data_IF_535953715867
#
_entry.id   IF_535953715867
#
_cell.length_a   1.000
_cell.length_b   1.000
_cell.length_c   1.000
_cell.angle_alpha   90.00
_cell.angle_beta   90.00
_cell.angle_gamma   90.00
#
_symmetry.space_group_name_H-M   'P 1'
#
loop_
_entity.id
_entity.type
_entity.pdbx_description
1 polymer ?
#
# COMPACT_ATOMS: atom_id res chain seq x y z
N UNK A 1 53.47 51.52 -67.46
CA UNK A 1 54.24 51.61 -66.33
C UNK A 1 52.82 51.46 -65.29
N UNK A 2 53.52 51.11 -64.19
CA UNK A 2 53.45 51.58 -63.08
C UNK A 2 52.41 50.53 -62.29
N UNK A 3 52.78 49.23 -61.82
CA UNK A 3 51.46 48.79 -61.18
C UNK A 3 51.67 49.14 -59.89
N UNK A 4 50.76 49.41 -58.83
CA UNK A 4 50.85 49.63 -57.65
C UNK A 4 49.88 48.08 -57.07
N UNK A 5 50.37 47.45 -56.28
CA UNK A 5 49.61 46.72 -55.38
C UNK A 5 49.52 46.60 -54.34
N UNK A 6 48.26 46.53 -53.82
CA UNK A 6 47.47 46.76 -52.24
C UNK A 6 47.37 45.26 -51.62
N UNK A 7 48.10 45.35 -50.87
CA UNK A 7 47.77 43.89 -50.06
C UNK A 7 47.09 44.58 -48.99
N UNK A 8 45.67 43.52 -49.06
CA UNK A 8 44.43 43.76 -48.00
C UNK A 8 44.74 42.81 -46.58
N UNK A 9 45.51 43.05 -45.94
CA UNK A 9 45.57 42.08 -44.63
C UNK A 9 44.39 41.64 -43.88
N UNK A 10 44.00 40.41 -44.37
CA UNK A 10 42.55 39.75 -43.54
C UNK A 10 42.70 39.30 -41.99
N UNK A 11 42.43 40.21 -41.38
CA UNK A 11 41.70 40.09 -39.58
C UNK A 11 40.93 38.37 -39.47
N UNK A 12 41.49 37.57 -38.83
CA UNK A 12 41.03 36.16 -38.68
C UNK A 12 40.08 36.92 -37.07
N UNK A 13 39.16 37.07 -37.28
CA UNK A 13 37.91 36.93 -35.73
C UNK A 13 38.16 35.97 -35.02
N UNK A 14 38.32 35.07 -34.37
CA UNK A 14 38.56 33.45 -33.54
C UNK A 14 37.31 33.86 -32.57
N UNK A 15 36.45 34.06 -32.90
CA UNK A 15 34.94 33.27 -31.99
C UNK A 15 35.07 32.58 -31.49
N UNK A 16 35.70 32.40 -30.12
CA UNK A 16 35.66 31.14 -29.18
C UNK A 16 33.83 31.28 -28.52
N UNK A 17 33.05 30.02 -28.86
CA UNK A 17 31.95 29.71 -28.71
C UNK A 17 32.37 28.91 -27.12
N UNK A 18 31.78 29.64 -25.43
CA UNK A 18 31.73 29.06 -24.56
C UNK A 18 30.61 28.06 -24.55
N UNK A 19 30.41 27.21 -25.04
CA UNK A 19 29.48 25.97 -24.87
C UNK A 19 29.51 25.81 -22.81
N UNK A 20 28.05 26.40 -22.32
CA UNK A 20 27.76 26.16 -21.55
C UNK A 20 26.91 24.81 -21.30
N UNK A 21 27.53 23.76 -21.31
CA UNK A 21 26.67 22.60 -21.11
C UNK A 21 26.30 22.49 -19.96
N UNK A 22 24.64 22.71 -19.80
CA UNK A 22 23.53 22.63 -18.90
C UNK A 22 24.03 21.17 -19.11
N UNK A 23 24.30 20.69 -17.98
CA UNK A 23 24.26 19.04 -17.58
C UNK A 23 22.91 18.74 -17.02
N UNK A 24 21.87 18.85 -17.35
CA UNK A 24 20.57 17.79 -16.79
C UNK A 24 20.86 16.71 -16.50
N UNK A 25 20.70 17.32 -15.16
CA UNK A 25 20.96 15.84 -13.96
C UNK A 25 19.54 15.13 -13.80
N UNK A 26 19.54 14.07 -14.56
CA UNK A 26 18.85 12.91 -15.06
C UNK A 26 18.21 13.18 -13.44
N UNK A 27 17.08 13.46 -13.09
CA UNK A 27 16.24 13.20 -11.78
C UNK A 27 16.53 12.06 -11.81
N UNK A 28 17.33 11.64 -10.71
CA UNK A 28 17.01 9.60 -10.44
C UNK A 28 15.98 9.49 -9.80
N UNK A 29 14.66 8.86 -10.22
CA UNK A 29 13.95 8.39 -10.14
C UNK A 29 14.17 7.83 -8.38
N UNK A 30 13.09 8.90 -7.65
CA UNK A 30 13.31 8.63 -6.40
C UNK A 30 11.61 7.61 -5.45
N UNK A 31 12.50 6.87 -4.58
CA UNK A 31 11.67 6.10 -4.32
C UNK A 31 11.39 6.43 -2.77
N UNK A 32 10.11 6.93 -1.95
CA UNK A 32 10.03 6.83 -0.96
C UNK A 32 9.16 6.30 -0.08
N UNK A 33 9.13 5.57 1.42
CA UNK A 33 8.92 4.72 1.77
C UNK A 33 8.17 5.36 3.44
N UNK A 34 6.86 4.98 3.60
CA UNK A 34 6.36 5.97 4.66
C UNK A 34 6.07 4.67 5.81
N UNK A 35 6.46 4.44 6.99
CA UNK A 35 6.10 3.64 8.28
C UNK A 35 5.59 3.97 8.90
N UNK A 36 4.21 4.06 9.65
CA UNK A 36 3.39 4.43 10.54
C UNK A 36 3.76 3.98 11.80
N UNK A 37 4.44 4.68 13.19
CA UNK A 37 4.91 4.20 14.32
C UNK A 37 4.13 4.22 15.49
N UNK A 38 3.24 2.75 15.99
CA UNK A 38 1.62 3.47 16.65
C UNK A 38 1.84 4.46 17.87
N UNK A 39 3.16 3.51 18.43
CA UNK A 39 3.26 3.76 19.43
C UNK A 39 4.43 5.28 20.35
N UNK A 40 5.19 5.24 19.09
CA UNK A 40 6.15 6.67 18.98
C UNK A 40 5.06 7.52 18.56
N UNK A 41 4.15 7.32 17.98
CA UNK A 41 2.74 8.16 17.57
C UNK A 41 3.39 9.75 16.15
N UNK A 42 4.40 8.62 15.85
CA UNK A 42 5.03 9.29 14.32
C UNK A 42 4.91 8.11 12.63
N UNK A 43 5.27 9.00 11.83
CA UNK A 43 5.42 8.10 10.42
C UNK A 43 7.47 8.78 10.34
N UNK A 44 7.78 7.80 10.24
CA UNK A 44 9.00 7.35 9.38
C UNK A 44 9.21 7.61 8.18
N UNK A 45 9.88 8.54 7.78
CA UNK A 45 9.81 8.69 5.71
C UNK A 45 11.70 8.14 5.95
N UNK A 46 11.56 7.23 4.61
CA UNK A 46 12.71 6.82 4.70
C UNK A 46 12.89 6.81 2.72
N UNK A 47 14.23 7.05 2.82
CA UNK A 47 14.47 7.08 0.84
C UNK A 47 15.17 5.47 0.77
N UNK A 48 14.29 4.87 -0.18
CA UNK A 48 14.78 3.54 -0.77
C UNK A 48 15.91 3.54 -1.59
N UNK A 49 16.85 3.04 -1.36
CA UNK A 49 18.08 2.92 -2.03
C UNK A 49 18.25 1.82 -3.33
N UNK A 50 17.28 1.65 -4.42
CA UNK A 50 16.85 0.48 -5.35
C UNK A 50 18.57 -0.41 -6.04
N UNK A 51 19.67 0.72 -5.76
CA UNK A 51 20.73 0.07 -6.19
C UNK A 51 21.20 -0.98 -5.29
N UNK A 52 21.20 -0.28 -4.15
CA UNK A 52 21.92 -1.10 -2.81
C UNK A 52 20.73 -1.95 -1.80
N UNK A 53 18.89 -1.62 -1.93
CA UNK A 53 18.18 -2.76 -1.66
C UNK A 53 18.36 -2.06 -0.16
N UNK A 54 18.15 -0.58 -0.18
CA UNK A 54 18.53 -0.10 1.62
C UNK A 54 17.98 1.17 1.67
N UNK A 55 17.04 1.15 2.81
CA UNK A 55 16.27 2.22 3.27
C UNK A 55 17.27 2.97 4.19
N UNK A 56 17.70 4.32 4.24
CA UNK A 56 17.53 5.80 4.87
C UNK A 56 17.17 6.47 5.23
N UNK A 57 16.66 6.58 6.62
CA UNK A 57 16.12 7.90 7.15
C UNK A 57 16.26 9.29 6.67
N UNK A 58 14.70 9.74 6.12
CA UNK A 58 14.88 11.39 5.64
C UNK A 58 14.63 12.47 6.57
N UNK A 59 12.86 12.04 7.63
CA UNK A 59 12.42 12.58 7.76
C UNK A 59 11.70 12.06 9.42
N UNK A 60 11.30 12.30 10.25
CA UNK A 60 10.43 11.72 11.35
C UNK A 60 9.32 12.66 11.50
N UNK A 61 7.98 12.41 11.61
CA UNK A 61 6.70 13.30 11.28
C UNK A 61 5.73 12.94 12.67
N UNK A 62 5.87 13.51 13.70
CA UNK A 62 5.08 13.51 15.00
C UNK A 62 3.78 13.63 14.29
N UNK A 63 2.78 12.50 14.73
CA UNK A 63 1.24 12.79 14.19
C UNK A 63 0.20 12.80 15.55
N UNK A 64 1.12 13.04 16.40
CA UNK A 64 0.24 13.60 17.98
C UNK A 64 -1.21 12.30 18.19
N UNK A 65 -0.56 10.93 17.93
CA UNK A 65 -1.40 10.02 18.25
C UNK A 65 -1.20 8.58 17.66
N UNK A 66 -1.90 7.67 17.81
CA UNK A 66 -1.38 6.29 17.38
C UNK A 66 -1.71 6.27 16.05
N UNK A 67 -0.87 6.22 15.14
CA UNK A 67 -0.90 6.36 13.73
C UNK A 67 -0.77 4.68 13.54
N UNK A 68 -1.83 4.10 12.13
CA UNK A 68 -1.41 2.74 12.09
C UNK A 68 -2.10 2.78 10.41
N UNK A 69 -3.32 2.42 10.36
CA UNK A 69 -3.55 2.00 8.77
C UNK A 69 -3.08 4.13 7.52
N UNK A 70 -2.01 3.70 6.86
CA UNK A 70 -2.59 4.71 5.60
C UNK A 70 -3.05 4.73 4.43
N UNK A 71 -2.81 5.58 3.71
CA UNK A 71 -3.27 5.49 2.07
C UNK A 71 -2.36 6.57 1.24
N UNK A 72 -2.10 6.18 0.02
CA UNK A 72 -1.50 6.87 -1.05
C UNK A 72 -2.51 7.14 -1.81
N UNK A 73 -2.54 8.34 -2.36
CA UNK A 73 -3.81 9.18 -2.97
C UNK A 73 -3.05 8.71 -4.76
N UNK A 74 -4.35 8.12 -5.33
CA UNK A 74 -3.94 7.58 -7.18
C UNK A 74 -2.63 8.38 -7.36
N UNK A 75 -3.36 9.74 -7.40
CA UNK A 75 -1.82 10.48 -8.12
C UNK A 75 -0.46 10.84 -7.27
N UNK A 76 -0.15 10.09 -6.30
CA UNK A 76 0.77 10.18 -5.55
C UNK A 76 0.87 11.52 -4.68
N UNK A 77 0.48 12.30 -4.92
CA UNK A 77 0.64 13.51 -4.27
C UNK A 77 0.07 13.94 -2.66
N UNK A 78 -0.74 12.95 -2.18
CA UNK A 78 -1.27 12.78 -0.76
C UNK A 78 -0.78 11.94 0.00
N UNK A 79 -0.85 11.90 1.29
CA UNK A 79 -0.87 10.37 2.35
C UNK A 79 -1.64 11.03 2.98
N UNK A 80 -2.56 9.91 3.74
CA UNK A 80 -3.55 9.80 4.37
C UNK A 80 -3.30 8.93 5.72
N UNK A 81 -2.91 9.35 6.72
CA UNK A 81 -2.69 8.90 8.30
C UNK A 81 -4.00 8.51 9.17
N UNK A 82 -4.84 7.50 9.75
CA UNK A 82 -5.66 7.07 10.43
C UNK A 82 -4.89 7.18 11.93
N UNK A 83 -5.23 7.83 12.96
CA UNK A 83 -5.55 7.75 14.38
C UNK A 83 -6.15 7.45 15.11
N UNK A 84 -5.47 5.97 15.77
CA UNK A 84 -6.44 4.92 16.58
C UNK A 84 -6.71 5.59 17.54
N UNK A 85 -5.99 6.37 18.48
CA UNK A 85 -6.65 7.29 19.81
C UNK A 85 -7.38 8.49 19.47
N UNK A 86 -8.20 7.98 20.69
CA UNK A 86 -9.07 9.86 20.85
C UNK A 86 -8.61 10.78 20.98
N UNK A 87 -8.92 11.79 20.02
CA UNK A 87 -10.11 11.89 19.01
C UNK A 87 -9.58 11.51 17.67
N UNK A 88 -10.52 9.90 17.44
CA UNK A 88 -10.34 9.49 16.14
C UNK A 88 -10.39 10.62 14.95
N UNK A 89 -9.25 10.67 14.48
CA UNK A 89 -9.22 11.53 12.82
C UNK A 89 -8.40 11.05 12.05
N UNK A 90 -8.33 11.21 10.86
CA UNK A 90 -7.14 10.93 9.86
C UNK A 90 -6.86 12.46 9.29
N UNK A 91 -5.45 12.07 9.38
CA UNK A 91 -4.30 13.55 9.10
C UNK A 91 -4.15 13.62 7.78
N UNK A 92 -4.17 14.52 6.77
CA UNK A 92 -3.76 14.56 4.96
C UNK A 92 -2.58 15.19 5.52
N UNK A 93 -1.58 14.65 4.55
CA UNK A 93 -0.25 15.13 3.77
C UNK A 93 -0.06 15.22 2.72
N UNK A 94 0.41 16.41 1.99
CA UNK A 94 1.19 16.36 0.82
C UNK A 94 2.46 16.08 0.81
N UNK A 95 2.94 14.81 -0.25
CA UNK A 95 4.24 14.42 -0.59
C UNK A 95 5.01 15.84 -1.13
N UNK A 96 6.34 16.16 -1.19
CA UNK A 96 6.53 16.51 -1.62
C UNK A 96 7.83 15.69 -2.83
N UNK A 97 7.41 15.33 -4.08
CA UNK A 97 8.30 14.26 -4.67
C UNK A 97 9.76 14.39 -4.78
N UNK A 98 10.26 15.58 -4.41
CA UNK A 98 11.96 15.69 -5.01
C UNK A 98 12.57 14.90 -3.28
N UNK A 99 11.68 15.37 -2.67
CA UNK A 99 12.39 14.61 -0.93
C UNK A 99 11.63 13.94 0.09
N UNK A 100 10.52 13.12 -0.48
CA UNK A 100 9.64 12.60 0.19
C UNK A 100 9.44 13.43 0.93
N UNK A 101 9.24 14.32 1.52
CA UNK A 101 8.62 15.20 3.28
C UNK A 101 7.72 15.20 3.35
N UNK A 102 6.93 14.97 4.30
CA UNK A 102 5.48 15.33 4.58
C UNK A 102 5.21 16.85 5.09
N UNK A 103 3.78 17.17 4.49
CA UNK A 103 3.53 18.43 5.01
C UNK A 103 2.13 18.56 4.98
N UNK A 104 2.03 18.54 6.38
CA UNK A 104 0.36 18.08 6.75
C UNK A 104 -0.20 19.19 6.04
N UNK A 105 -1.18 19.19 5.67
CA UNK A 105 -2.87 19.75 5.38
C UNK A 105 -3.82 20.24 5.64
N UNK A 106 -4.06 19.43 6.92
CA UNK A 106 -5.34 19.24 7.94
C UNK A 106 -5.74 17.90 8.71
N UNK A 107 -6.57 17.81 9.15
CA UNK A 107 -7.50 16.79 10.11
C UNK A 107 -8.68 17.29 9.61
N UNK A 108 -9.29 15.61 9.82
CA UNK A 108 -10.83 15.34 9.40
C UNK A 108 -10.69 14.31 10.55
N UNK A 109 -12.64 14.54 11.32
CA UNK A 109 -12.68 13.50 12.19
C UNK A 109 -13.20 12.07 11.32
N UNK A 110 -12.54 11.17 12.34
CA UNK A 110 -13.08 9.90 12.10
C UNK A 110 -14.26 9.25 13.09
N UNK A 111 -15.18 7.85 12.57
CA UNK A 111 -15.94 7.93 13.26
C UNK A 111 -15.67 6.64 14.39
N UNK A 112 -14.16 6.48 14.30
CA UNK A 112 -13.97 5.33 15.24
C UNK A 112 -12.85 5.55 14.63
N UNK A 113 -11.85 4.02 15.64
CA UNK A 113 -10.79 3.89 15.50
C UNK A 113 -10.79 2.93 14.14
N UNK A 114 -9.83 3.46 13.33
CA UNK A 114 -9.64 2.59 11.80
C UNK A 114 -9.01 1.04 11.83
N UNK A 115 -9.35 0.29 11.43
CA UNK A 115 -8.47 -0.83 11.19
C UNK A 115 -7.78 -0.62 9.80
N UNK A 116 -8.29 -0.01 8.72
CA UNK A 116 -7.75 0.09 7.61
C UNK A 116 -8.70 1.51 6.83
N UNK A 117 -7.72 2.01 6.01
CA UNK A 117 -8.32 3.16 4.91
C UNK A 117 -8.22 3.34 3.90
N UNK A 118 -8.50 3.33 2.76
CA UNK A 118 -7.79 3.33 1.13
C UNK A 118 -8.89 4.66 0.68
N UNK A 119 -8.36 5.33 -0.53
CA UNK A 119 -9.60 5.97 -1.74
C UNK A 119 -9.78 5.13 -2.69
N UNK A 120 -10.36 6.18 -3.19
CA UNK A 120 -11.30 5.47 -4.65
C UNK A 120 -10.40 5.85 -5.58
N UNK A 121 -10.19 5.22 -6.69
CA UNK A 121 -9.49 5.00 -7.87
C UNK A 121 -9.52 6.62 -8.25
N UNK A 122 -10.43 8.13 -7.94
CA UNK A 122 -10.09 9.01 -8.43
C UNK A 122 -9.36 9.55 -7.23
N UNK A 123 -9.39 9.30 -6.01
CA UNK A 123 -8.57 10.14 -4.89
C UNK A 123 -9.87 11.28 -4.46
N UNK A 124 -11.17 11.01 -4.84
CA UNK A 124 -12.28 12.15 -4.13
C UNK A 124 -12.52 11.34 -2.77
N UNK A 125 -12.49 10.44 -2.17
CA UNK A 125 -13.37 9.47 -1.65
C UNK A 125 -12.08 8.95 -0.82
N UNK A 126 -12.19 9.25 0.86
CA UNK A 126 -11.78 7.87 1.30
C UNK A 126 -12.93 7.23 2.30
N UNK A 127 -12.50 5.64 2.07
CA UNK A 127 -13.45 4.99 2.64
C UNK A 127 -12.52 4.43 3.79
N UNK A 128 -13.04 3.96 5.04
CA UNK A 128 -12.51 3.31 6.56
C UNK A 128 -13.22 2.63 6.76
N UNK A 129 -12.66 1.22 7.76
CA UNK A 129 -13.53 0.19 8.12
C UNK A 129 -12.80 0.37 9.71
N UNK A 130 -13.95 0.09 11.06
CA UNK A 130 -14.08 0.57 11.44
C UNK A 130 -14.16 -1.06 12.30
N UNK A 131 -12.61 -1.68 12.72
CA UNK A 131 -12.63 -2.99 13.85
C UNK A 131 -13.37 -2.95 15.36
N UNK A 132 -13.82 -2.39 15.99
CA UNK A 132 -14.35 -2.22 17.04
C UNK A 132 -15.75 -1.56 16.80
N UNK A 133 -15.62 -0.99 15.84
CA UNK A 133 -17.03 0.13 15.76
C UNK A 133 -17.72 -0.36 14.13
N UNK A 134 -17.75 -1.91 14.04
CA UNK A 134 -18.53 -2.78 13.25
C UNK A 134 -18.94 -1.89 12.05
N UNK A 135 -18.30 -0.90 11.39
CA UNK A 135 -18.75 -0.16 10.54
C UNK A 135 -17.91 0.23 9.54
N UNK A 136 -18.31 0.77 8.39
CA UNK A 136 -17.29 1.40 7.61
C UNK A 136 -17.66 2.64 7.04
N UNK A 137 -16.95 3.65 6.56
CA UNK A 137 -17.20 5.21 6.22
C UNK A 137 -17.09 5.67 5.15
N UNK A 138 -17.83 6.53 4.23
CA UNK A 138 -17.18 7.23 3.45
C UNK A 138 -16.59 9.07 3.79
N UNK A 139 -15.97 8.91 3.13
CA UNK A 139 -15.12 10.96 3.55
C UNK A 139 -15.45 11.38 2.40
N UNK A 140 -15.15 12.73 2.32
CA UNK A 140 -14.93 13.28 0.68
C UNK A 140 -13.07 13.47 0.73
N UNK A 141 -12.57 13.84 -0.21
CA UNK A 141 -11.59 14.90 -0.48
C UNK A 141 -11.55 15.94 -1.23
N UNK A 142 -11.13 16.77 -0.94
CA UNK A 142 -11.18 17.86 -1.98
C UNK A 142 -10.27 18.15 -2.39
N UNK A 143 -9.91 18.87 -3.85
CA UNK A 143 -9.43 18.90 -4.59
C UNK A 143 -7.42 19.16 -4.32
N UNK A 144 -7.55 19.82 -2.92
CA UNK A 144 -6.29 20.24 -2.11
C UNK A 144 -5.51 18.71 -1.34
N UNK A 145 -6.30 17.80 -1.36
CA UNK A 145 -6.01 16.71 -1.23
C UNK A 145 -6.29 16.69 0.58
N UNK A 146 -7.66 17.44 1.52
CA UNK A 146 -7.46 17.28 2.31
C UNK A 146 -8.74 16.82 2.87
N UNK A 147 -9.01 15.46 3.45
CA UNK A 147 -10.03 14.36 4.02
C UNK A 147 -11.19 15.83 4.75
N UNK A 148 -12.36 15.83 4.10
CA UNK A 148 -13.68 16.36 4.49
C UNK A 148 -14.41 15.14 5.88
N UNK A 149 -15.92 16.09 5.93
CA UNK A 149 -17.06 15.45 6.93
C UNK A 149 -16.96 13.72 6.20
N UNK A 150 -17.40 13.62 7.00
CA UNK A 150 -18.12 11.59 6.60
C UNK A 150 -19.68 11.92 5.91
N UNK A 151 -19.20 11.60 4.44
CA UNK A 151 -20.61 11.41 3.87
C UNK A 151 -21.86 10.13 4.07
N UNK A 152 -20.81 9.39 4.44
CA UNK A 152 -21.65 7.96 4.47
C UNK A 152 -21.00 6.73 6.03
N UNK A 153 -21.99 6.56 6.94
CA UNK A 153 -22.06 5.50 7.95
C UNK A 153 -22.63 4.73 7.50
N UNK A 154 -21.85 3.45 7.08
CA UNK A 154 -22.52 2.40 7.13
C UNK A 154 -22.19 0.92 8.27
N UNK A 155 -23.04 0.47 8.64
CA UNK A 155 -22.76 -0.82 9.35
C UNK A 155 -22.83 -2.06 8.54
N UNK A 156 -21.38 -2.70 9.34
CA UNK A 156 -21.33 -3.85 8.95
C UNK A 156 -21.81 -5.10 9.87
N UNK A 157 -21.25 -6.37 9.11
CA UNK A 157 -21.42 -7.81 10.35
C UNK A 157 -19.54 -7.07 11.35
N UNK A 158 -19.51 -7.90 12.77
CA UNK A 158 -18.96 -7.85 13.29
C UNK A 158 -17.18 -7.80 12.88
N UNK A 159 -16.47 -6.59 13.57
CA UNK A 159 -14.94 -6.26 13.35
C UNK A 159 -14.37 -6.01 11.56
N UNK A 160 -15.32 -5.16 10.73
CA UNK A 160 -15.14 -4.54 9.58
C UNK A 160 -13.73 -4.25 9.81
N UNK A 161 -12.61 -4.54 8.84
CA UNK A 161 -11.08 -4.91 8.51
C UNK A 161 -10.24 -3.92 7.07
N UNK A 162 -11.05 -4.42 6.42
CA UNK A 162 -10.79 -3.69 5.19
C UNK A 162 -11.63 -3.38 4.29
N UNK A 163 -11.10 -2.49 3.40
CA UNK A 163 -12.29 -2.03 2.97
C UNK A 163 -11.49 -1.23 1.12
N UNK A 164 -12.01 -1.31 0.17
CA UNK A 164 -11.28 -1.37 -1.21
C UNK A 164 -12.58 -0.90 -2.64
N UNK A 165 -11.83 0.31 -3.12
CA UNK A 165 -12.79 -0.37 -4.55
C UNK A 165 -12.38 -1.30 -5.35
N UNK A 166 -13.04 -1.10 -6.37
CA UNK A 166 -12.14 -2.22 -7.71
C UNK A 166 -11.93 -1.30 -8.65
N UNK A 167 -11.12 -1.41 -9.59
CA UNK A 167 -10.12 -0.20 -10.29
C UNK A 167 -11.31 0.25 -11.29
N UNK A 168 -12.26 -0.13 -11.52
CA UNK A 168 -13.45 0.74 -12.27
C UNK A 168 -14.11 1.66 -11.28
N UNK A 169 -13.72 2.08 -10.30
CA UNK A 169 -14.96 2.48 -9.18
C UNK A 169 -16.25 2.55 -9.50
N UNK A 170 -16.67 0.88 -9.36
CA UNK A 170 -18.64 0.62 -9.20
C UNK A 170 -18.53 -0.59 -8.11
N UNK A 171 -17.96 -1.22 -7.62
CA UNK A 171 -18.02 -1.93 -6.67
C UNK A 171 -16.72 -1.61 -4.86
N UNK A 172 -17.33 -1.65 -4.03
CA UNK A 172 -16.27 -1.47 -2.63
C UNK A 172 -16.88 -3.03 -1.99
N UNK A 173 -15.58 -3.40 -2.32
CA UNK A 173 -15.52 -4.52 -1.06
C UNK A 173 -14.87 -4.39 0.60
N UNK A 174 -16.15 -4.98 1.50
CA UNK A 174 -15.47 -4.68 2.72
C UNK A 174 -15.65 -6.08 3.84
N UNK A 175 -14.42 -6.30 4.51
CA UNK A 175 -13.73 -7.35 4.95
C UNK A 175 -14.87 -7.57 6.57
N UNK A 176 -15.32 -8.60 6.80
CA UNK A 176 -16.04 -8.19 8.36
C UNK A 176 -15.37 -9.24 8.75
N UNK A 177 -14.17 -9.39 9.69
CA UNK A 177 -13.42 -10.67 10.37
C UNK A 177 -14.14 -11.20 11.34
N UNK A 178 -14.69 -10.71 12.27
CA UNK A 178 -15.43 -11.40 13.14
C UNK A 178 -17.48 -11.66 12.50
N UNK A 179 -17.39 -11.55 11.27
CA UNK A 179 -18.71 -11.65 11.23
C UNK A 179 -18.05 -12.89 9.83
N UNK A 180 -16.78 -13.37 9.34
CA UNK A 180 -17.02 -14.38 8.71
C UNK A 180 -17.58 -13.96 7.13
N UNK A 181 -17.13 -13.20 7.09
CA UNK A 181 -17.83 -12.43 5.19
C UNK A 181 -16.94 -11.13 4.74
N UNK A 182 -17.19 -11.54 3.40
CA UNK A 182 -17.17 -10.00 2.44
C UNK A 182 -17.81 -9.81 2.19
N UNK A 183 -18.76 -8.34 2.34
CA UNK A 183 -19.66 -7.67 2.27
C UNK A 183 -19.17 -6.99 0.46
N UNK A 184 -20.32 -6.75 -0.17
CA UNK A 184 -20.16 -6.48 -1.84
C UNK A 184 -21.12 -4.87 -1.82
N UNK A 185 -20.84 -3.93 -2.27
CA UNK A 185 -21.61 -2.73 -2.23
C UNK A 185 -21.33 -2.01 -3.58
N UNK A 186 -22.45 -1.50 -4.32
CA UNK A 186 -22.45 -0.52 -5.75
C UNK A 186 -21.81 0.63 -5.04
N UNK A 187 -20.66 1.29 -5.82
CA UNK A 187 -20.44 2.60 -5.01
C UNK A 187 -20.77 3.63 -6.34
N UNK A 188 -21.73 5.17 -5.68
CA UNK A 188 -21.56 5.76 -6.58
C UNK A 188 -20.80 6.72 -6.91
N UNK A 189 -19.55 7.01 -7.33
CA UNK A 189 -18.67 8.02 -7.31
C UNK A 189 -18.58 9.16 -7.63
N UNK A 190 -19.68 9.50 -8.15
CA UNK A 190 -20.44 11.32 -8.09
C UNK A 190 -21.23 11.72 -6.68
N UNK A 191 -21.42 10.89 -6.32
CA UNK A 191 -22.12 11.28 -4.87
C UNK A 191 -21.25 10.55 -3.32
N UNK A 192 -20.08 9.94 -3.45
CA UNK A 192 -19.52 8.81 -2.68
C UNK A 192 -20.77 7.73 -2.08
N UNK A 193 -21.52 7.30 -1.85
CA UNK A 193 -22.27 6.36 -1.81
C UNK A 193 -22.72 4.81 -2.22
N UNK A 194 -22.40 4.52 -1.10
CA UNK A 194 -22.48 2.97 -0.70
C UNK A 194 -23.78 2.05 -0.78
N UNK A 195 -24.19 1.32 -1.93
CA UNK A 195 -25.69 0.91 -1.60
C UNK A 195 -25.61 -0.40 -1.80
N UNK A 196 -25.95 -1.41 -0.80
CA UNK A 196 -25.66 -3.18 -1.00
C UNK A 196 -25.91 -3.82 -2.69
N UNK A 197 -24.99 -3.92 -2.90
CA UNK A 197 -25.04 -5.44 -3.95
C UNK A 197 -25.88 -6.21 -3.92
N UNK A 198 -26.40 -7.05 -4.76
CA UNK A 198 -26.75 -8.12 -5.03
C UNK A 198 -25.94 -9.97 -5.90
N UNK A 199 -25.15 -10.72 -5.32
CA UNK A 199 -25.67 -10.66 -3.19
C UNK A 199 -24.81 -9.74 -2.82
N UNK A 200 -25.40 -9.36 -1.81
CA UNK A 200 -24.66 -8.47 -0.89
C UNK A 200 -23.52 -8.82 -0.01
N UNK A 201 -23.32 -10.31 0.36
CA UNK A 201 -22.17 -11.19 0.64
C UNK A 201 -21.55 -12.05 0.44
N UNK A 202 -20.39 -12.38 0.37
CA UNK A 202 -19.78 -13.28 0.18
C UNK A 202 -19.00 -14.13 1.52
N UNK A 203 -19.68 -15.31 1.65
CA UNK A 203 -19.36 -15.86 3.47
C UNK A 203 -17.97 -16.89 2.85
N UNK A 204 -17.55 -16.78 4.28
CA UNK A 204 -15.73 -17.44 4.17
C UNK A 204 -16.07 -18.68 5.50
N UNK A 205 -15.39 -19.99 5.57
CA UNK A 205 -15.50 -20.73 6.60
C UNK A 205 -15.80 -20.32 8.03
N UNK A 206 -16.36 -20.61 9.09
CA UNK A 206 -16.30 -20.27 9.92
C UNK A 206 -15.21 -20.11 11.11
N UNK A 207 -14.82 -18.84 11.73
CA UNK A 207 -14.22 -18.78 12.31
C UNK A 207 -12.78 -18.83 11.15
N UNK A 208 -12.46 -17.59 10.35
CA UNK A 208 -11.33 -17.74 8.93
C UNK A 208 -11.53 -16.01 9.47
N UNK A 209 -11.87 -15.50 9.65
CA UNK A 209 -11.64 -13.91 9.89
C UNK A 209 -11.22 -13.15 8.55
N UNK A 210 -12.01 -13.05 7.98
CA UNK A 210 -11.29 -12.14 6.65
C UNK A 210 -10.95 -11.06 7.10
N UNK A 211 -9.92 -10.93 6.50
CA UNK A 211 -9.00 -9.39 6.69
C UNK A 211 -8.56 -8.49 5.85
N UNK A 212 -7.61 -9.33 5.13
CA UNK A 212 -7.28 -8.17 3.88
C UNK A 212 -7.82 -8.93 2.47
N UNK A 213 -8.25 -7.78 1.60
CA UNK A 213 -8.62 -8.59 -0.01
C UNK A 213 -7.63 -7.62 -1.02
N UNK A 214 -7.03 -8.71 -1.76
CA UNK A 214 -6.51 -8.04 -2.78
C UNK A 214 -6.47 -8.58 -4.44
N UNK A 215 -6.86 -7.53 -5.81
CA UNK A 215 -6.95 -8.14 -6.70
C UNK A 215 -5.97 -8.15 -7.38
N UNK A 216 -5.63 -9.24 -8.48
CA UNK A 216 -5.02 -9.18 -9.70
C UNK A 216 -5.10 -8.12 -10.65
N UNK A 217 -3.94 -7.45 -11.03
CA UNK A 217 -3.83 -5.83 -11.74
C UNK A 217 -4.99 -6.17 -12.73
N UNK A 218 -5.54 -7.66 -13.98
CA UNK A 218 -6.48 -7.43 -14.58
C UNK A 218 -7.99 -7.25 -13.86
N UNK A 219 -7.96 -7.24 -12.39
CA UNK A 219 -9.07 -7.59 -11.72
C UNK A 219 -10.20 -8.48 -12.33
N UNK A 220 -9.54 -10.00 -12.54
CA UNK A 220 -10.14 -10.93 -12.85
C UNK A 220 -10.13 -12.11 -11.37
N UNK A 221 -9.22 -12.10 -10.77
CA UNK A 221 -9.10 -12.74 -9.51
C UNK A 221 -9.15 -11.56 -8.11
N UNK A 222 -9.17 -12.20 -6.93
CA UNK A 222 -9.17 -11.76 -5.93
C UNK A 222 -8.84 -12.63 -4.73
N UNK A 223 -7.77 -12.26 -4.27
CA UNK A 223 -7.29 -13.01 -3.15
C UNK A 223 -7.63 -12.27 -1.76
N UNK A 224 -7.97 -13.20 -0.59
CA UNK A 224 -8.20 -12.89 0.54
C UNK A 224 -7.84 -13.45 1.70
N UNK A 225 -6.83 -12.61 2.34
CA UNK A 225 -6.47 -13.60 3.75
C UNK A 225 -6.68 -13.43 4.59
N UNK A 226 -7.46 -14.70 5.48
CA UNK A 226 -7.99 -14.99 6.80
C UNK A 226 -7.10 -14.54 8.12
N UNK A 227 -7.61 -13.86 8.93
CA UNK A 227 -6.66 -14.03 10.14
C UNK A 227 -6.34 -15.07 10.99
N UNK A 228 -7.35 -15.83 11.22
CA UNK A 228 -7.77 -16.55 12.71
C UNK A 228 -7.25 -17.77 11.59
N UNK A 229 -7.50 -18.21 10.96
CA UNK A 229 -7.19 -19.70 10.53
C UNK A 229 -5.82 -19.83 9.20
N UNK A 230 -5.40 -17.90 9.14
CA UNK A 230 -4.10 -17.98 8.22
C UNK A 230 -4.64 -18.44 7.01
N UNK A 231 -5.65 -19.01 6.32
CA UNK A 231 -5.98 -19.46 5.26
C UNK A 231 -6.20 -18.33 4.13
N UNK A 232 -5.73 -18.79 3.09
CA UNK A 232 -5.80 -17.70 1.77
C UNK A 232 -6.59 -18.30 1.03
N UNK A 233 -8.01 -17.76 0.80
CA UNK A 233 -8.86 -17.66 -0.42
C UNK A 233 -8.60 -17.04 -1.88
N UNK A 234 -9.18 -17.99 -2.70
CA UNK A 234 -8.46 -17.29 -4.52
C UNK A 234 -10.43 -17.29 -4.50
N UNK A 235 -10.47 -16.38 -5.36
CA UNK A 235 -11.62 -15.87 -6.15
C UNK A 235 -11.77 -15.81 -7.19
N UNK A 236 -12.72 -16.02 -8.03
CA UNK A 236 -12.99 -15.46 -9.32
C UNK A 236 -13.47 -14.10 -9.05
N UNK A 237 -13.52 -13.08 -9.82
CA UNK A 237 -13.91 -11.86 -9.11
C UNK A 237 -14.82 -11.40 -10.67
N UNK A 238 -16.55 -11.29 -10.79
CA UNK A 238 -17.40 -10.75 -11.36
C UNK A 238 -17.47 -9.38 -11.49
N UNK A 239 -16.38 -8.44 -12.22
CA UNK A 239 -16.21 -6.86 -11.74
C UNK A 239 -17.52 -6.44 -13.05
N UNK A 240 -18.65 -7.03 -13.50
CA UNK A 240 -20.05 -6.20 -14.28
C UNK A 240 -20.49 -6.49 -12.64
N UNK A 241 -20.88 -7.42 -12.46
CA UNK A 241 -21.89 -7.65 -11.53
C UNK A 241 -21.60 -7.22 -9.35
N UNK A 242 -19.93 -7.17 -9.63
CA UNK A 242 -19.30 -7.42 -8.41
C UNK A 242 -19.38 -8.36 -7.26
N UNK A 243 -19.53 -9.51 -7.74
CA UNK A 243 -19.14 -11.05 -6.97
C UNK A 243 -18.24 -11.53 -6.95
N UNK A 244 -17.61 -12.69 -5.72
CA UNK A 244 -17.06 -12.87 -5.75
C UNK A 244 -17.61 -14.71 -6.23
N UNK A 245 -16.47 -15.25 -6.40
CA UNK A 245 -16.93 -17.10 -6.43
C UNK A 245 -15.88 -17.83 -6.04
N UNK A 246 -16.03 -18.33 -5.58
CA UNK A 246 -14.33 -19.40 -5.08
C UNK A 246 -13.94 -20.14 -5.50
N UNK A 247 -12.44 -20.01 -5.62
CA UNK A 247 -11.74 -21.26 -6.61
C UNK A 247 -10.62 -22.17 -5.84
N UNK A 248 -9.90 -21.56 -4.62
CA UNK A 248 -8.80 -22.42 -3.93
C UNK A 248 -9.17 -21.52 -2.71
N UNK A 249 -8.48 -22.26 -1.44
CA UNK A 249 -8.12 -22.35 -0.35
C UNK A 249 -6.71 -22.91 -0.41
N UNK A 250 -5.97 -22.32 0.38
CA UNK A 250 -4.56 -22.68 0.84
C UNK A 250 -4.24 -22.02 2.40
N UNK A 251 -3.03 -22.10 2.77
CA UNK A 251 -2.57 -21.65 4.03
C UNK A 251 -0.94 -21.18 3.74
N UNK A 252 -1.21 -20.13 4.76
CA UNK A 252 0.25 -19.00 4.72
C UNK A 252 0.96 -19.65 5.90
N UNK A 253 0.51 -20.70 6.74
CA UNK A 253 1.15 -21.55 7.62
C UNK A 253 2.50 -22.05 7.26
N UNK A 254 3.52 -22.21 8.12
CA UNK A 254 4.67 -23.13 7.71
C UNK A 254 4.17 -24.38 8.14
N UNK A 255 4.78 -25.84 7.20
CA UNK A 255 4.89 -26.97 7.58
C UNK A 255 4.61 -27.23 9.29
N UNK A 256 3.83 -27.98 9.59
CA UNK A 256 3.95 -28.06 11.10
C UNK A 256 3.70 -26.81 12.23
N UNK A 257 3.34 -25.93 11.79
CA UNK A 257 2.70 -25.11 12.42
C UNK A 257 2.22 -25.95 14.08
N UNK A 258 2.52 -24.73 15.09
CA UNK A 258 1.43 -25.37 16.20
C UNK A 258 0.94 -24.31 17.15
N UNK A 259 1.27 -23.00 16.71
CA UNK A 259 0.88 -21.86 17.09
C UNK A 259 -0.53 -21.23 17.03
N UNK A 260 -0.87 -20.20 17.31
CA UNK A 260 -2.22 -19.93 17.17
C UNK A 260 -2.11 -19.11 15.70
N UNK A 261 -3.04 -19.25 14.90
CA UNK A 261 -2.49 -18.11 13.02
C UNK A 261 -3.04 -17.19 14.08
N UNK A 262 -2.36 -16.12 13.17
CA UNK A 262 -2.14 -14.71 13.32
C UNK A 262 -1.88 -13.97 11.86
N UNK A 263 -2.57 -14.29 11.07
CA UNK A 263 -1.99 -13.91 9.39
C UNK A 263 -2.27 -12.49 9.46
N UNK A 264 -1.72 -11.26 8.98
CA UNK A 264 -1.91 -10.16 8.62
C UNK A 264 -2.11 -9.06 7.63
N UNK A 265 -1.15 -9.15 6.95
CA UNK A 265 -1.50 -8.80 5.41
C UNK A 265 -0.58 -9.57 3.82
N UNK A 266 -0.91 -8.98 2.87
CA UNK A 266 -1.05 -9.29 1.61
C UNK A 266 -0.92 -9.01 0.48
N UNK A 267 0.27 -8.56 -0.65
CA UNK A 267 0.59 -8.21 -1.73
C UNK A 267 0.79 -8.93 -2.81
N UNK A 268 0.21 -9.03 -4.05
CA UNK A 268 0.58 -9.07 -5.51
C UNK A 268 2.26 -8.66 -5.92
N UNK A 269 2.91 -8.99 -6.23
CA UNK A 269 4.39 -8.49 -6.98
C UNK A 269 3.36 -7.50 -8.35
N UNK A 270 3.93 -6.30 -8.85
CA UNK A 270 3.08 -5.19 -9.30
C UNK A 270 3.66 -6.16 -11.02
N UNK A 271 4.05 -7.42 -10.95
CA UNK A 271 3.78 -7.92 -12.37
C UNK A 271 2.64 -8.97 -12.02
N UNK A 272 2.42 -9.11 -11.25
CA UNK A 272 0.92 -9.96 -10.96
C UNK A 272 1.48 -11.45 -10.74
N UNK A 273 2.58 -11.64 -10.80
CA UNK A 273 3.39 -13.33 -11.05
C UNK A 273 3.48 -14.02 -9.30
N UNK A 274 3.47 -13.11 -8.49
CA UNK A 274 3.88 -13.65 -7.09
C UNK A 274 3.01 -12.94 -5.91
N UNK A 275 2.38 -13.82 -4.93
CA UNK A 275 1.67 -13.43 -3.93
C UNK A 275 2.65 -13.32 -2.82
N UNK A 276 2.46 -12.31 -2.31
CA UNK A 276 3.24 -12.66 -0.45
C UNK A 276 1.87 -12.24 0.58
N UNK A 277 2.33 -12.95 1.97
CA UNK A 277 1.57 -12.72 2.92
C UNK A 277 2.42 -12.72 4.26
N UNK A 278 1.86 -11.59 5.09
CA UNK A 278 2.92 -11.70 6.62
C UNK A 278 1.93 -12.99 7.45
N UNK A 279 2.56 -13.80 7.93
CA UNK A 279 2.01 -14.36 9.25
C UNK A 279 2.49 -13.84 10.99
N UNK A 280 1.95 -13.15 11.84
CA UNK A 280 2.88 -12.83 12.88
C UNK A 280 2.77 -13.26 13.82
N UNK A 281 2.44 -14.49 14.32
CA UNK A 281 3.05 -15.59 14.99
C UNK A 281 4.12 -16.49 14.68
N UNK A 282 4.25 -16.81 13.50
CA UNK A 282 5.81 -17.09 12.96
C UNK A 282 6.76 -16.59 12.65
N UNK A 283 6.19 -14.99 12.58
CA UNK A 283 7.31 -14.21 11.81
C UNK A 283 8.04 -14.63 10.46
N UNK A 284 7.25 -14.65 9.80
CA UNK A 284 7.10 -15.32 8.43
C UNK A 284 6.44 -14.30 7.50
N UNK A 285 6.96 -13.86 6.17
CA UNK A 285 6.41 -13.93 4.93
C UNK A 285 6.53 -15.25 4.04
N UNK A 286 4.91 -15.64 3.74
CA UNK A 286 4.68 -16.61 2.35
C UNK A 286 4.83 -16.45 1.41
N UNK A 287 5.29 -17.16 0.25
CA UNK A 287 5.67 -16.68 -1.13
C UNK A 287 4.45 -17.86 -1.39
N UNK A 288 3.68 -17.46 -2.71
CA UNK A 288 3.56 -18.22 -3.93
C UNK A 288 3.56 -17.61 -5.17
N UNK A 289 3.20 -18.49 -6.16
CA UNK A 289 3.12 -18.19 -8.07
C UNK A 289 1.45 -18.17 -7.66
N UNK A 290 1.59 -17.26 -8.60
CA UNK A 290 0.07 -16.98 -9.07
C UNK A 290 -0.12 -17.54 -10.53
N UNK A 291 -0.87 -18.57 -10.93
CA UNK A 291 -0.91 -18.70 -12.14
C UNK A 291 -1.80 -17.93 -12.95
N UNK A 292 -1.43 -16.83 -13.95
CA UNK A 292 -2.44 -16.37 -14.42
C UNK A 292 -3.18 -16.22 -15.33
N UNK A 293 -3.54 -18.19 -15.57
CA UNK A 293 -4.63 -18.70 -16.59
C UNK A 293 -6.20 -18.10 -15.52
N UNK A 294 -5.82 -18.86 -14.58
CA UNK A 294 -6.48 -19.45 -13.10
C UNK A 294 -6.81 -18.52 -12.00
N UNK A 295 -5.70 -18.13 -11.98
CA UNK A 295 -5.36 -17.36 -10.56
C UNK A 295 -5.25 -17.83 -9.43
N UNK A 296 -4.89 -19.18 -9.68
CA UNK A 296 -4.79 -20.55 -8.48
C UNK A 296 -3.46 -19.88 -8.12
N UNK A 297 -2.71 -20.25 -6.72
CA UNK A 297 -2.34 -20.28 -5.99
C UNK A 297 -1.02 -21.35 -5.75
N UNK A 298 0.15 -21.59 -5.90
CA UNK A 298 1.12 -22.65 -5.49
C UNK A 298 2.49 -22.25 -4.55
N UNK A 299 2.11 -22.60 -3.52
CA UNK A 299 2.97 -22.08 -2.17
C UNK A 299 4.52 -22.54 -2.60
N UNK A 300 5.37 -21.47 -2.66
CA UNK A 300 6.63 -21.62 -2.69
C UNK A 300 7.93 -21.83 -1.29
N UNK A 301 6.97 -21.61 -0.36
CA UNK A 301 7.46 -21.38 1.07
C UNK A 301 7.28 -20.29 1.90
N UNK A 302 8.01 -20.51 3.16
CA UNK A 302 7.88 -19.30 3.92
C UNK A 302 9.35 -18.52 4.14
N UNK A 303 9.60 -17.26 4.16
CA UNK A 303 10.44 -16.43 4.48
C UNK A 303 10.96 -16.16 6.36
N UNK A 304 11.64 -16.05 6.60
CA UNK A 304 11.33 -15.48 8.28
C UNK A 304 11.71 -14.06 8.24
N UNK A 305 11.16 -12.74 8.41
CA UNK A 305 11.37 -11.58 8.40
C UNK A 305 11.11 -10.70 10.04
N UNK A 306 10.55 -10.20 10.64
CA UNK A 306 11.26 -8.91 11.51
C UNK A 306 9.73 -9.98 12.42
N UNK A 307 10.20 -9.46 13.74
CA UNK A 307 9.24 -9.78 14.53
C UNK A 307 7.60 -8.93 14.46
N UNK A 308 6.91 -10.19 14.74
CA UNK A 308 5.59 -9.76 15.11
C UNK A 308 5.03 -9.01 13.30
N UNK A 309 5.52 -9.37 12.10
CA UNK A 309 5.22 -8.64 10.86
C UNK A 309 3.83 -8.76 10.77
N UNK A 310 3.50 -6.87 10.58
CA UNK A 310 1.92 -6.64 10.30
C UNK A 310 1.79 -6.25 8.90
N UNK A 311 2.44 -5.35 8.68
CA UNK A 311 2.33 -4.22 7.09
C UNK A 311 3.18 -4.55 6.02
N UNK A 312 3.38 -5.03 5.26
CA UNK A 312 4.79 -4.30 4.52
C UNK A 312 4.08 -3.81 2.63
N UNK A 313 5.12 -3.49 2.17
CA UNK A 313 4.58 -3.15 0.52
C UNK A 313 5.68 -3.54 -0.24
N UNK A 314 5.61 -3.70 -1.70
CA UNK A 314 6.45 -4.10 -2.33
C UNK A 314 6.75 -2.78 -3.63
N UNK A 315 7.87 -2.50 -3.62
CA UNK A 315 8.04 -1.30 -4.44
C UNK A 315 7.37 -1.58 -5.87
N UNK A 316 7.43 -0.35 -6.81
CA UNK A 316 7.20 -0.46 -8.28
C UNK A 316 7.39 -1.59 -9.48
N UNK A 317 9.13 -1.42 -8.76
CA UNK A 317 9.81 -2.41 -9.71
C UNK A 317 9.93 -3.82 -9.50
N UNK A 318 9.04 -4.04 -8.21
CA UNK A 318 8.60 -5.74 -7.95
C UNK A 318 10.39 -6.38 -7.30
N UNK A 319 11.19 -5.79 -7.16
CA UNK A 319 12.40 -5.95 -6.58
C UNK A 319 12.64 -6.20 -5.32
N UNK A 320 11.59 -5.12 -4.51
CA UNK A 320 12.17 -5.00 -3.10
C UNK A 320 10.89 -5.27 -2.28
N UNK A 321 10.70 -5.65 -1.28
CA UNK A 321 9.86 -6.02 -0.07
C UNK A 321 9.93 -5.45 0.99
N UNK A 322 9.18 -4.60 1.63
CA UNK A 322 9.70 -3.73 2.93
C UNK A 322 8.54 -3.93 4.20
N UNK A 323 9.03 -5.24 4.76
CA UNK A 323 8.36 -5.64 5.87
C UNK A 323 8.64 -4.94 7.45
N UNK A 324 7.50 -4.57 8.29
CA UNK A 324 7.58 -3.96 9.37
C UNK A 324 6.94 -4.68 10.72
N UNK A 325 7.83 -5.27 11.62
CA UNK A 325 7.76 -5.43 12.92
C UNK A 325 7.41 -4.93 13.73
N UNK A 326 6.18 -5.56 14.24
CA UNK A 326 5.51 -4.67 15.53
C UNK A 326 6.73 -4.73 16.68
N UNK A 327 6.72 -5.48 17.14
CA UNK A 327 7.60 -6.20 18.40
C UNK A 327 9.35 -5.94 17.92
N UNK A 328 9.84 -5.57 17.19
CA UNK A 328 11.46 -5.49 16.40
C UNK A 328 11.53 -4.17 16.34
N UNK A 329 10.69 -3.55 16.31
CA UNK A 329 10.62 -1.88 16.63
C UNK A 329 11.89 -1.61 14.86
N UNK A 330 11.10 -2.09 13.95
CA UNK A 330 12.30 -2.07 12.79
C UNK A 330 11.31 -2.34 11.37
N UNK A 331 11.75 -2.51 9.91
CA UNK A 331 11.83 -2.69 8.82
C UNK A 331 12.67 -3.14 8.72
N UNK A 332 12.67 -4.45 7.78
CA UNK A 332 13.53 -5.30 6.68
C UNK A 332 12.78 -5.16 5.40
N UNK A 333 14.18 -4.87 4.50
CA UNK A 333 14.18 -4.81 3.09
C UNK A 333 14.60 -6.11 2.56
N UNK A 334 13.67 -6.52 1.76
CA UNK A 334 14.08 -7.78 1.43
C UNK A 334 14.18 -8.40 -0.23
N UNK A 335 15.49 -8.05 -0.92
CA UNK A 335 15.41 -8.39 -1.67
C UNK A 335 14.32 -9.55 -2.41
N UNK A 336 13.66 -9.21 -3.56
CA UNK A 336 12.97 -9.93 -4.78
C UNK A 336 13.45 -10.59 -5.62
N UNK A 337 13.51 -12.03 -6.01
CA UNK A 337 14.20 -12.68 -7.10
C UNK A 337 13.31 -12.30 -7.94
N UNK A 338 12.92 -11.58 -8.99
CA UNK A 338 11.80 -11.95 -10.01
C UNK A 338 11.60 -13.15 -10.99
N UNK A 339 12.09 -13.86 -10.85
CA UNK A 339 12.22 -15.00 -11.68
C UNK A 339 11.08 -16.20 -10.83
N UNK A 340 12.15 -15.81 -9.84
CA UNK A 340 11.17 -17.28 -8.78
C UNK A 340 10.10 -16.75 -7.62
N UNK A 341 9.93 -15.03 -7.33
CA UNK A 341 9.40 -14.94 -5.91
C UNK A 341 10.57 -14.80 -5.01
N UNK A 342 11.49 -15.88 -4.84
CA UNK A 342 11.91 -15.73 -3.86
C UNK A 342 12.83 -14.66 -3.05
N UNK A 343 12.28 -14.43 -1.74
CA UNK A 343 13.03 -13.20 -0.83
C UNK A 343 14.24 -13.54 -0.48
N UNK A 344 15.00 -12.65 -0.82
CA UNK A 344 16.53 -12.86 -0.69
C UNK A 344 16.70 -12.28 1.44
N UNK A 345 17.88 -12.41 1.48
CA UNK A 345 18.67 -12.03 2.76
C UNK A 345 17.94 -10.40 3.14
N UNK A 346 17.06 -10.13 3.76
CA UNK A 346 17.00 -8.71 4.74
C UNK A 346 18.19 -7.92 5.13
N UNK A 347 18.03 -6.56 4.71
CA UNK A 347 18.70 -5.31 5.72
C UNK A 347 17.96 -4.71 5.97
N UNK A 348 17.89 -5.10 7.35
CA UNK A 348 17.16 -4.15 8.66
C UNK A 348 17.59 -2.53 9.40
N UNK A 349 16.54 -1.98 9.43
CA UNK A 349 16.64 -0.58 9.87
C UNK A 349 15.80 -0.19 10.59
N UNK A 350 16.04 0.04 12.04
CA UNK A 350 15.54 0.59 13.64
C UNK A 350 14.39 1.68 13.05
N UNK A 351 13.24 1.60 13.19
CA UNK A 351 12.41 2.45 13.21
C UNK A 351 11.75 3.49 14.65
N UNK A 352 10.46 3.55 14.59
CA UNK A 352 10.08 3.74 15.70
C UNK A 352 9.45 3.06 16.50
N UNK A 353 8.54 3.03 17.48
CA UNK A 353 7.88 2.20 18.31
C UNK A 353 6.56 1.38 17.78
N UNK A 354 6.54 0.12 17.68
CA UNK A 354 5.39 -0.46 17.07
C UNK A 354 5.48 -0.02 15.47
N UNK A 355 5.83 -0.42 14.82
CA UNK A 355 5.73 0.09 13.33
C UNK A 355 4.39 -1.15 12.73
N UNK A 356 4.25 -1.05 12.12
CA UNK A 356 2.87 -1.45 11.68
C UNK A 356 1.94 -1.15 9.79
N UNK A 357 2.62 -0.22 9.87
CA UNK A 357 2.33 0.07 7.93
C UNK A 357 3.07 0.63 7.70
N UNK A 358 3.09 -0.10 6.32
CA UNK A 358 4.49 0.63 5.24
C UNK A 358 3.82 0.99 3.85
N UNK A 359 4.07 1.76 3.14
CA UNK A 359 3.61 2.89 2.11
C UNK A 359 4.91 2.79 0.67
N UNK A 360 5.42 2.81 -0.16
CA UNK A 360 5.87 3.04 -1.03
C UNK A 360 5.72 3.50 -2.20
N UNK A 361 6.05 5.23 -2.07
CA UNK A 361 5.83 5.57 -3.36
C UNK A 361 6.76 6.47 -4.40
N UNK A 362 6.72 5.81 -5.51
CA UNK A 362 7.83 5.71 -6.61
C UNK A 362 7.49 7.44 -7.37
N UNK A 363 8.65 8.19 -7.65
CA UNK A 363 8.17 9.33 -8.63
C UNK A 363 9.57 9.16 -9.48
N UNK A 364 8.95 9.50 -10.73
CA UNK A 364 9.80 9.71 -12.19
C UNK A 364 11.72 10.29 -12.38
#
# INVERSE_FOLDING_TARGET
MNSRNSSSAKVLRTALAIACGLAAGSASAATWVYVSNADSQEISVLELDRSQGTVKPVETVNVGGQVMPMAVSPDKRFLYAALRSQPFRVTSFAIDPATGKLRKLGEAPLADSMANIDTDATGTWLFAASYPGHKITVNSIDKEGKVGAIQQLVPTAPNAHAIHADANNRFVLATSLGGDNVSAWRFDATTGRLTPNEPALTTTPPKSGPRHIVWDKAQRYAYLLNELDASLQVFAWDGAKGTLQPLQSTTTLPAGFTGKPWAADIHLSPDGRHLYASERTSSTLSTFRVDAATGKLQPLGQTPTEKTPRGFAIDSSGRFLIAAGQDSHSVSVHPIDLATGALGTPKQLPVGKNPNWVEIVDFP
#
